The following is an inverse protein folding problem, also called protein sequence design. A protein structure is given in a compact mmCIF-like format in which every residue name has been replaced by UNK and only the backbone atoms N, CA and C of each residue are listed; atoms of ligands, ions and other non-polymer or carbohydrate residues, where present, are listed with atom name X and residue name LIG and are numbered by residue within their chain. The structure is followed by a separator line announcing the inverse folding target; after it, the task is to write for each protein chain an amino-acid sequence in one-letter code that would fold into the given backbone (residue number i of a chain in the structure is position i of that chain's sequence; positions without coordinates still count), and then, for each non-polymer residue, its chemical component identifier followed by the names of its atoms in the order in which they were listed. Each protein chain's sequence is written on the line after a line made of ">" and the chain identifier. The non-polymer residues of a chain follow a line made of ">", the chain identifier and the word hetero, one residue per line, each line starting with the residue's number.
data_IF_829347204028
#
_entry.id   IF_829347204028
#
_cell.length_a   1.000
_cell.length_b   1.000
_cell.length_c   1.000
_cell.angle_alpha   90.00
_cell.angle_beta   90.00
_cell.angle_gamma   90.00
#
_symmetry.space_group_name_H-M   'P 1'
#
loop_
_entity.id
_entity.type
_entity.pdbx_description
1 polymer ?
#
# COMPACT_ATOMS: atom_id res chain seq x y z
N UNK A 1 -73.52 -40.96 55.11
CA UNK A 1 -72.91 -40.35 53.52
C UNK A 1 -73.12 -41.55 52.33
N UNK A 2 -74.04 -41.86 51.54
CA UNK A 2 -73.48 -43.06 50.80
C UNK A 2 -72.43 -42.56 49.84
N UNK A 3 -71.61 -43.55 49.64
CA UNK A 3 -70.66 -43.67 48.88
C UNK A 3 -70.62 -43.96 47.74
N UNK A 4 -70.76 -43.11 46.77
CA UNK A 4 -71.67 -43.39 45.06
C UNK A 4 -69.93 -44.10 45.15
N UNK A 5 -70.69 -45.36 44.21
CA UNK A 5 -70.09 -46.15 43.63
C UNK A 5 -70.24 -45.84 42.28
N UNK A 6 -69.33 -45.34 41.67
CA UNK A 6 -69.17 -44.93 40.46
C UNK A 6 -68.90 -46.01 39.38
N UNK A 7 -69.26 -47.13 40.14
CA UNK A 7 -69.09 -48.03 38.95
C UNK A 7 -70.15 -49.02 38.42
N UNK A 8 -71.42 -48.32 39.16
CA UNK A 8 -72.24 -48.66 38.58
C UNK A 8 -73.25 -47.99 37.22
N UNK A 9 -72.40 -46.45 37.04
CA UNK A 9 -73.09 -45.93 35.72
C UNK A 9 -71.95 -45.99 34.72
N UNK A 10 -72.72 -46.76 33.97
CA UNK A 10 -71.41 -46.86 32.33
C UNK A 10 -70.78 -45.28 32.36
N UNK A 11 -71.47 -43.72 31.92
CA UNK A 11 -71.17 -43.24 31.32
C UNK A 11 -70.10 -42.53 32.44
N UNK A 12 -70.01 -42.52 34.33
CA UNK A 12 -68.91 -41.96 34.75
C UNK A 12 -67.63 -43.13 34.56
N UNK A 13 -67.63 -44.15 34.74
CA UNK A 13 -66.20 -45.03 33.91
C UNK A 13 -65.45 -44.25 32.47
N UNK A 14 -66.74 -44.35 31.74
CA UNK A 14 -66.04 -43.72 30.00
C UNK A 14 -65.37 -42.18 30.44
N UNK A 15 -66.01 -40.98 31.65
CA UNK A 15 -65.57 -40.13 31.90
C UNK A 15 -64.80 -39.98 32.54
N UNK A 16 -63.95 -41.24 33.81
CA UNK A 16 -62.72 -41.41 34.19
C UNK A 16 -61.73 -41.74 33.04
N UNK A 17 -61.72 -43.14 31.72
CA UNK A 17 -60.69 -43.36 31.43
C UNK A 17 -60.90 -42.34 30.21
N UNK A 18 -61.56 -41.43 29.65
CA UNK A 18 -61.69 -40.36 28.87
C UNK A 18 -60.25 -39.16 29.59
N UNK A 19 -60.30 -39.07 30.97
CA UNK A 19 -59.34 -38.54 31.85
C UNK A 19 -58.40 -38.58 32.18
N UNK A 20 -57.98 -40.33 31.87
CA UNK A 20 -56.69 -40.83 31.82
C UNK A 20 -56.07 -41.34 30.63
N UNK A 21 -56.85 -40.85 29.61
CA UNK A 21 -56.21 -40.58 27.96
C UNK A 21 -56.16 -39.22 28.15
N UNK A 22 -56.42 -38.19 28.35
CA UNK A 22 -56.62 -36.81 28.32
C UNK A 22 -55.05 -36.47 29.61
N UNK A 23 -54.73 -37.07 30.12
CA UNK A 23 -53.63 -37.06 31.15
C UNK A 23 -52.53 -37.51 30.23
N UNK A 24 -52.58 -38.74 29.82
CA UNK A 24 -51.76 -39.67 29.33
C UNK A 24 -51.08 -38.73 28.11
N UNK A 25 -52.25 -38.18 27.11
CA UNK A 25 -51.60 -37.11 26.31
C UNK A 25 -50.95 -36.08 26.61
N UNK A 26 -51.63 -35.32 27.52
CA UNK A 26 -50.69 -34.23 28.13
C UNK A 26 -49.58 -34.33 28.47
N UNK A 27 -48.79 -35.65 29.29
CA UNK A 27 -47.78 -36.19 29.78
C UNK A 27 -47.05 -36.09 28.23
N UNK A 28 -47.42 -37.29 27.67
CA UNK A 28 -46.64 -37.70 26.62
C UNK A 28 -46.12 -36.16 25.38
N UNK A 29 -47.40 -35.54 25.58
CA UNK A 29 -46.92 -33.87 24.49
C UNK A 29 -45.68 -33.30 25.34
N UNK A 30 -45.68 -32.92 26.70
CA UNK A 30 -44.58 -32.24 27.53
C UNK A 30 -43.34 -33.36 27.55
N UNK A 31 -43.35 -34.43 27.20
CA UNK A 31 -42.20 -34.74 27.01
C UNK A 31 -41.62 -34.75 26.03
N UNK A 32 -42.54 -34.84 24.60
CA UNK A 32 -42.15 -34.65 23.37
C UNK A 32 -41.97 -32.85 23.50
N UNK A 33 -42.08 -32.09 24.07
CA UNK A 33 -42.13 -30.73 24.00
C UNK A 33 -40.04 -30.67 24.54
N UNK A 34 -40.65 -31.09 25.68
CA UNK A 34 -39.08 -31.07 26.26
C UNK A 34 -37.85 -31.86 25.54
N UNK A 35 -37.98 -32.80 24.39
CA UNK A 35 -37.23 -33.23 23.83
C UNK A 35 -36.73 -32.32 23.05
N UNK A 36 -37.89 -31.38 22.42
CA UNK A 36 -37.31 -31.04 21.29
C UNK A 36 -36.73 -29.64 21.92
N UNK A 37 -36.81 -29.16 22.72
CA UNK A 37 -36.19 -27.99 23.73
C UNK A 37 -34.65 -28.36 23.73
N UNK A 38 -34.32 -29.30 24.15
CA UNK A 38 -33.12 -29.80 24.97
C UNK A 38 -32.48 -30.35 23.58
N UNK A 39 -33.04 -30.37 22.26
CA UNK A 39 -32.49 -31.41 21.05
C UNK A 39 -32.36 -29.91 20.24
N UNK A 40 -32.43 -28.96 20.32
CA UNK A 40 -32.44 -28.19 19.43
C UNK A 40 -30.97 -27.43 19.23
N UNK A 41 -30.65 -27.53 17.98
CA UNK A 41 -29.19 -26.60 17.74
C UNK A 41 -29.40 -24.85 17.91
N UNK A 42 -28.43 -24.99 19.34
CA UNK A 42 -28.01 -23.58 19.25
C UNK A 42 -27.49 -22.73 18.67
N UNK A 43 -26.32 -23.24 18.61
CA UNK A 43 -24.99 -22.71 17.59
C UNK A 43 -25.26 -23.41 16.06
N UNK A 44 -24.48 -22.46 14.86
CA UNK A 44 -24.50 -23.36 13.89
C UNK A 44 -23.88 -24.22 13.45
N UNK A 45 -22.77 -24.80 14.41
CA UNK A 45 -21.84 -26.09 14.12
C UNK A 45 -22.43 -27.14 14.97
N UNK A 46 -23.63 -26.81 15.60
CA UNK A 46 -24.55 -27.92 16.15
C UNK A 46 -25.89 -28.79 14.91
N UNK A 47 -25.76 -28.00 13.85
CA UNK A 47 -26.28 -28.26 12.21
C UNK A 47 -25.76 -29.28 11.70
N UNK A 48 -26.01 -30.63 10.97
CA UNK A 48 -25.48 -31.68 10.01
C UNK A 48 -25.60 -31.25 8.83
N UNK A 49 -26.36 -30.19 8.41
CA UNK A 49 -26.57 -29.43 6.79
C UNK A 49 -25.69 -28.57 6.33
N UNK A 50 -24.80 -28.13 7.62
CA UNK A 50 -24.03 -26.80 7.26
C UNK A 50 -22.77 -26.89 7.17
N UNK A 51 -22.01 -28.09 6.63
CA UNK A 51 -20.45 -28.67 6.46
C UNK A 51 -19.92 -27.97 5.28
N UNK A 52 -20.68 -27.79 4.49
CA UNK A 52 -20.32 -26.03 3.54
C UNK A 52 -20.03 -25.10 4.07
N UNK A 53 -20.43 -24.44 5.36
CA UNK A 53 -19.88 -22.96 5.83
C UNK A 53 -18.68 -23.80 6.86
N UNK A 54 -17.85 -22.69 7.06
CA UNK A 54 -16.95 -22.86 7.87
C UNK A 54 -16.70 -21.99 8.67
N UNK A 55 -16.31 -21.96 9.58
CA UNK A 55 -15.89 -20.95 10.99
C UNK A 55 -14.74 -20.12 10.71
N UNK A 56 -14.96 -18.80 11.42
CA UNK A 56 -13.81 -18.02 11.14
C UNK A 56 -12.07 -18.41 11.86
N UNK A 57 -12.31 -19.33 12.73
CA UNK A 57 -11.05 -19.61 12.95
C UNK A 57 -10.56 -21.18 11.72
N UNK A 58 -11.74 -21.95 11.01
CA UNK A 58 -10.98 -22.89 10.14
C UNK A 58 -10.71 -21.95 8.71
N UNK A 59 -11.46 -20.39 8.25
CA UNK A 59 -11.01 -19.87 7.14
C UNK A 59 -9.55 -18.98 7.75
N UNK A 60 -9.47 -18.73 8.46
CA UNK A 60 -8.54 -17.86 8.96
C UNK A 60 -7.14 -18.97 8.77
N UNK A 61 -7.24 -20.26 9.52
CA UNK A 61 -6.26 -21.41 9.49
C UNK A 61 -5.62 -21.45 8.28
N UNK A 62 -7.07 -21.68 7.09
CA UNK A 62 -6.91 -22.31 5.40
C UNK A 62 -6.13 -20.99 4.93
N UNK A 63 -6.14 -19.91 5.26
CA UNK A 63 -5.57 -18.41 4.80
C UNK A 63 -3.93 -18.40 4.90
N UNK A 64 -3.41 -19.08 6.45
CA UNK A 64 -2.58 -18.77 7.21
C UNK A 64 -1.47 -20.13 6.44
N UNK A 65 -2.14 -20.70 6.36
CA UNK A 65 -1.58 -22.21 5.62
C UNK A 65 -1.38 -21.93 3.82
N UNK A 66 -2.33 -21.62 3.64
CA UNK A 66 -2.54 -20.82 1.88
C UNK A 66 -1.12 -19.98 1.89
N UNK A 67 -1.04 -18.69 2.76
CA UNK A 67 0.28 -18.08 2.81
C UNK A 67 1.57 -18.60 3.03
N UNK A 68 1.38 -19.49 3.65
CA UNK A 68 2.88 -20.28 4.17
C UNK A 68 3.17 -21.13 3.43
N UNK A 69 2.08 -21.78 2.69
CA UNK A 69 2.77 -22.53 1.47
C UNK A 69 3.28 -21.57 0.07
N UNK A 70 2.60 -20.44 -0.12
CA UNK A 70 3.24 -18.86 -1.27
C UNK A 70 4.86 -19.36 -1.40
N UNK A 71 4.79 -19.13 -2.51
CA UNK A 71 6.22 -19.01 -2.56
C UNK A 71 6.61 -17.47 -2.68
N UNK A 72 7.31 -16.38 -1.57
CA UNK A 72 7.50 -15.55 -1.52
C UNK A 72 9.25 -15.31 -1.97
N UNK A 73 8.69 -13.81 -2.20
CA UNK A 73 10.36 -12.96 -2.81
C UNK A 73 10.96 -12.95 -1.48
N UNK A 74 12.25 -12.97 -0.78
CA UNK A 74 12.73 -13.42 0.32
C UNK A 74 14.32 -12.22 0.19
N UNK A 75 14.65 -11.80 0.98
CA UNK A 75 16.19 -11.43 0.75
C UNK A 75 17.39 -12.00 1.31
N UNK A 76 18.24 -12.34 0.52
CA UNK A 76 19.38 -13.20 0.79
C UNK A 76 20.64 -12.32 0.52
N UNK A 77 21.63 -12.00 1.76
CA UNK A 77 22.68 -11.49 1.64
C UNK A 77 23.85 -12.72 1.26
N UNK A 78 24.48 -12.27 0.38
CA UNK A 78 25.93 -13.66 -0.44
C UNK A 78 26.72 -12.58 -0.41
N UNK A 79 28.40 -13.52 -0.33
CA UNK A 79 29.46 -12.77 -0.02
C UNK A 79 29.80 -12.15 -1.43
N UNK A 80 29.61 -13.30 -2.65
CA UNK A 80 29.78 -12.74 -3.65
C UNK A 80 28.34 -13.89 -4.78
N UNK A 81 28.47 -12.99 -6.22
CA UNK A 81 27.30 -14.19 -7.11
C UNK A 81 27.85 -15.54 -6.79
N UNK A 82 29.11 -15.79 -7.01
CA UNK A 82 29.80 -17.32 -7.00
C UNK A 82 29.20 -18.51 -5.65
N UNK A 83 28.49 -17.84 -4.71
CA UNK A 83 27.50 -17.88 -3.87
C UNK A 83 26.60 -18.17 -3.68
N UNK A 84 25.92 -17.92 -4.97
CA UNK A 84 24.36 -18.25 -5.22
C UNK A 84 24.22 -19.73 -6.08
N UNK A 85 23.79 -20.41 -5.10
CA UNK A 85 23.20 -21.66 -6.41
C UNK A 85 22.29 -21.41 -6.96
N UNK A 86 22.15 -21.65 -8.03
CA UNK A 86 21.42 -21.43 -9.22
C UNK A 86 20.27 -22.92 -9.28
N UNK A 87 20.79 -23.91 -8.88
CA UNK A 87 19.86 -24.96 -8.98
C UNK A 87 19.05 -25.61 -7.54
N UNK A 88 19.03 -24.24 -6.48
CA UNK A 88 18.42 -24.31 -5.42
C UNK A 88 16.76 -24.29 -5.84
N UNK A 89 15.70 -25.14 -5.34
CA UNK A 89 14.28 -25.16 -5.61
C UNK A 89 14.17 -24.24 -5.21
N UNK A 90 14.46 -23.19 -4.37
CA UNK A 90 14.10 -22.23 -3.92
C UNK A 90 14.68 -20.72 -4.65
N UNK A 91 15.71 -21.08 -5.22
CA UNK A 91 16.78 -19.97 -5.94
C UNK A 91 16.05 -18.74 -6.52
N UNK A 92 14.80 -18.78 -7.15
CA UNK A 92 13.80 -17.84 -7.69
C UNK A 92 13.33 -17.05 -6.90
N UNK A 93 13.20 -17.44 -5.51
CA UNK A 93 12.48 -16.84 -4.44
C UNK A 93 13.28 -15.39 -3.55
N UNK A 94 14.53 -15.24 -4.34
CA UNK A 94 15.34 -14.86 -3.37
C UNK A 94 16.00 -13.18 -4.39
N UNK A 95 15.83 -12.06 -3.85
CA UNK A 95 16.70 -11.09 -4.32
C UNK A 95 18.03 -11.11 -3.56
N UNK A 96 18.71 -11.58 -4.25
CA UNK A 96 20.71 -11.70 -3.75
C UNK A 96 20.90 -10.38 -3.25
N UNK A 97 21.46 -10.23 -2.23
CA UNK A 97 21.87 -9.00 -2.06
C UNK A 97 23.85 -9.08 -1.69
N UNK A 98 24.65 -8.71 -2.88
CA UNK A 98 26.12 -8.94 -3.01
C UNK A 98 26.72 -7.68 -2.86
N UNK A 99 27.57 -7.75 -1.59
CA UNK A 99 28.56 -6.36 -0.93
C UNK A 99 29.04 -5.88 -2.46
N UNK A 100 28.79 -4.18 -2.46
CA UNK A 100 29.48 -3.35 -3.19
C UNK A 100 30.84 -2.98 -2.14
N UNK A 101 31.93 -3.51 -2.72
CA UNK A 101 33.41 -3.67 -1.57
C UNK A 101 33.90 -1.94 -1.30
N UNK A 102 33.56 -1.27 -2.20
CA UNK A 102 33.33 0.16 -2.19
C UNK A 102 31.87 1.06 -2.04
N UNK A 103 31.28 0.88 -1.84
CA UNK A 103 30.13 1.05 -1.35
C UNK A 103 29.74 2.88 -0.43
N UNK A 104 29.39 3.98 -1.20
CA UNK A 104 29.15 5.21 -0.22
C UNK A 104 27.83 4.72 0.19
N UNK A 105 27.98 5.40 1.46
CA UNK A 105 26.80 5.11 2.62
C UNK A 105 25.17 4.41 2.10
N UNK A 106 25.04 5.23 0.80
CA UNK A 106 23.43 4.75 0.56
C UNK A 106 23.18 3.47 -0.54
N UNK A 107 24.43 3.31 -1.37
CA UNK A 107 24.98 2.07 -2.57
C UNK A 107 25.81 0.77 -2.25
N UNK A 108 25.16 -0.19 -1.01
CA UNK A 108 25.64 -1.38 -0.31
C UNK A 108 25.48 -2.40 -1.20
N UNK A 109 24.78 -2.54 -2.08
CA UNK A 109 24.47 -4.03 -2.56
C UNK A 109 24.01 -4.11 -3.94
N UNK A 110 24.94 -4.57 -4.68
CA UNK A 110 24.26 -5.35 -6.32
C UNK A 110 23.05 -5.85 -6.31
N UNK A 111 22.35 -5.89 -6.54
CA UNK A 111 20.88 -7.01 -6.89
C UNK A 111 20.52 -8.00 -7.47
N UNK A 112 20.35 -9.05 -7.13
CA UNK A 112 20.51 -10.09 -8.24
C UNK A 112 18.93 -10.92 -8.20
N UNK A 113 18.20 -11.91 -9.30
CA UNK A 113 17.80 -12.85 -8.80
C UNK A 113 17.83 -13.89 -9.85
N UNK A 114 17.25 -14.72 -9.40
CA UNK A 114 17.25 -16.24 -10.69
C UNK A 114 16.14 -16.24 -11.67
N UNK A 115 16.13 -16.01 -12.89
CA UNK A 115 15.03 -15.66 -13.76
C UNK A 115 15.20 -17.46 -14.51
N UNK A 116 14.20 -18.29 -14.53
CA UNK A 116 14.62 -19.00 -15.29
C UNK A 116 15.69 -19.92 -15.21
N UNK A 117 16.34 -20.10 -14.46
CA UNK A 117 17.68 -21.03 -13.91
C UNK A 117 18.80 -19.85 -13.99
N UNK A 118 18.57 -18.55 -14.39
CA UNK A 118 19.97 -17.65 -14.90
C UNK A 118 19.66 -16.69 -14.05
N UNK A 119 21.26 -16.47 -13.42
CA UNK A 119 21.65 -14.95 -12.46
C UNK A 119 21.35 -13.55 -13.19
N UNK A 120 20.12 -12.97 -13.05
CA UNK A 120 19.97 -11.78 -13.77
C UNK A 120 20.40 -10.21 -12.20
N UNK A 121 21.57 -9.23 -13.04
CA UNK A 121 21.36 -8.05 -12.36
C UNK A 121 20.34 -7.62 -12.28
N UNK A 122 19.26 -7.42 -11.32
CA UNK A 122 18.12 -6.70 -11.17
C UNK A 122 17.84 -5.14 -10.62
N UNK A 123 19.17 -5.06 -10.22
CA UNK A 123 19.49 -3.17 -9.65
C UNK A 123 20.49 -2.79 -9.30
N UNK A 124 21.02 -1.71 -9.33
CA UNK A 124 21.78 -0.65 -8.33
C UNK A 124 21.50 0.26 -7.71
N UNK A 125 21.66 0.92 -6.61
CA UNK A 125 21.39 2.04 -5.65
C UNK A 125 21.71 2.98 -5.95
N UNK A 126 22.99 2.89 -7.05
CA UNK A 126 23.51 3.97 -7.61
C UNK A 126 22.73 4.75 -8.54
N UNK A 127 22.33 6.31 -8.23
CA UNK A 127 21.94 7.31 -8.86
C UNK A 127 23.09 7.63 -10.11
N UNK A 128 23.27 7.97 -10.80
CA UNK A 128 24.13 8.09 -11.95
C UNK A 128 23.77 9.94 -12.41
N UNK A 129 24.52 10.75 -11.42
CA UNK A 129 24.38 12.39 -11.48
C UNK A 129 25.48 12.85 -12.27
N UNK A 130 26.42 11.87 -13.08
CA UNK A 130 27.46 12.81 -14.28
C UNK A 130 27.41 13.45 -15.43
N UNK A 131 25.86 13.37 -15.76
CA UNK A 131 24.81 14.49 -16.65
C UNK A 131 24.72 15.63 -16.10
N UNK A 132 24.80 15.83 -15.01
CA UNK A 132 23.86 17.01 -13.79
C UNK A 132 25.45 17.82 -13.47
N UNK A 133 24.76 19.01 -13.21
CA UNK A 133 25.75 20.11 -12.50
C UNK A 133 25.97 20.05 -11.43
N UNK A 134 27.10 19.63 -10.79
CA UNK A 134 27.77 19.06 -9.46
C UNK A 134 27.61 20.64 -8.70
N UNK A 135 27.33 20.31 -7.41
CA UNK A 135 27.28 21.28 -6.51
C UNK A 135 28.86 21.47 -6.09
N UNK A 136 29.00 22.63 -6.52
CA UNK A 136 30.40 23.50 -5.86
C UNK A 136 30.19 24.42 -4.40
N UNK A 137 31.24 24.29 -3.78
CA UNK A 137 31.45 24.33 -2.40
C UNK A 137 31.15 26.03 -2.55
N UNK A 138 30.12 26.26 -1.54
CA UNK A 138 29.49 28.10 -1.55
C UNK A 138 28.85 28.55 -2.36
N UNK A 139 28.32 27.73 -3.33
CA UNK A 139 27.10 28.06 -4.29
C UNK A 139 26.12 27.60 -4.72
N UNK A 140 25.05 27.90 -4.79
CA UNK A 140 23.82 27.01 -5.41
C UNK A 140 23.53 26.57 -6.88
N UNK A 141 22.92 26.02 -7.55
CA UNK A 141 22.52 25.40 -8.90
C UNK A 141 22.08 26.65 -9.96
N UNK A 142 22.10 27.66 -9.74
CA UNK A 142 21.50 29.07 -10.15
C UNK A 142 21.55 30.23 -9.38
N UNK A 143 23.24 30.23 -8.70
CA UNK A 143 23.42 31.41 -8.15
C UNK A 143 24.39 32.09 -9.17
N UNK A 144 23.08 33.65 -9.11
CA UNK A 144 24.73 34.58 -10.23
C UNK A 144 26.21 34.61 -9.55
N UNK A 145 26.50 33.94 -10.44
CA UNK A 145 28.12 33.65 -10.37
C UNK A 145 28.91 35.21 -10.64
N UNK A 146 28.12 36.18 -11.41
CA UNK A 146 28.85 37.26 -11.36
C UNK A 146 29.87 37.90 -10.38
N UNK A 147 30.61 38.38 -10.14
CA UNK A 147 31.80 39.25 -9.71
C UNK A 147 30.96 40.60 -9.21
N UNK A 148 31.14 40.67 -8.14
CA UNK A 148 30.57 42.15 -8.06
C UNK A 148 31.81 43.77 -9.13
N UNK A 149 32.48 43.63 -9.82
CA UNK A 149 33.58 43.99 -10.42
C UNK A 149 33.20 43.70 -11.64
N UNK A 150 32.55 42.56 -12.27
CA UNK A 150 31.97 42.31 -13.47
C UNK A 150 30.69 42.84 -13.58
N UNK A 151 30.04 43.14 -12.37
CA UNK A 151 29.04 43.33 -12.72
C UNK A 151 29.13 44.87 -12.84
N UNK A 152 30.06 45.74 -12.10
CA UNK A 152 30.42 47.16 -12.09
C UNK A 152 30.90 47.64 -13.06
N UNK A 153 31.42 46.42 -14.52
CA UNK A 153 31.96 47.03 -15.45
C UNK A 153 30.67 47.22 -16.73
N UNK A 154 30.00 46.06 -16.24
CA UNK A 154 28.75 46.21 -17.44
C UNK A 154 27.75 47.30 -17.21
N UNK A 155 27.72 48.28 -15.85
CA UNK A 155 27.00 49.40 -15.10
C UNK A 155 27.67 50.48 -16.12
N UNK A 156 29.74 50.11 -15.55
CA UNK A 156 30.05 51.69 -16.62
C UNK A 156 29.97 51.57 -17.83
N UNK A 157 29.73 50.49 -19.16
CA UNK A 157 29.85 50.08 -20.53
C UNK A 157 28.51 50.97 -20.61
N UNK A 158 27.59 50.49 -20.01
CA UNK A 158 26.04 51.09 -20.01
C UNK A 158 26.54 52.47 -19.91
N UNK A 159 26.66 53.40 -19.03
CA UNK A 159 26.86 54.39 -18.74
C UNK A 159 27.90 55.34 -20.14
N UNK A 160 28.31 54.39 -19.90
CA UNK A 160 30.08 55.19 -21.55
C UNK A 160 28.98 55.11 -22.69
N UNK A 161 28.42 54.07 -23.14
CA UNK A 161 27.43 54.01 -24.11
C UNK A 161 26.55 54.91 -23.96
N UNK A 162 25.62 55.47 -22.87
CA UNK A 162 24.82 56.63 -22.86
C UNK A 162 25.07 57.98 -23.33
N UNK A 163 26.02 58.50 -22.32
CA UNK A 163 27.65 59.46 -22.93
C UNK A 163 27.62 59.69 -24.35
N UNK A 164 28.14 58.30 -24.38
CA UNK A 164 28.58 58.86 -25.93
C UNK A 164 27.66 59.36 -27.40
N UNK A 165 25.98 58.54 -26.97
CA UNK A 165 24.98 58.11 -27.62
C UNK A 165 24.41 59.73 -27.32
N UNK A 166 24.44 60.09 -26.45
CA UNK A 166 24.34 62.10 -26.07
C UNK A 166 25.04 63.05 -26.70
N UNK A 167 26.17 62.78 -26.47
CA UNK A 167 27.41 63.79 -27.21
C UNK A 167 27.33 63.23 -28.63
N UNK A 168 26.53 62.92 -29.24
CA UNK A 168 26.21 62.50 -30.84
C UNK A 168 24.97 62.94 -31.38
N UNK A 169 24.04 62.68 -30.60
CA UNK A 169 23.15 63.84 -30.34
C UNK A 169 23.11 65.24 -30.90
N UNK A 170 22.77 65.80 -32.04
CA UNK A 170 22.45 67.20 -32.27
C UNK A 170 21.95 67.68 -31.01
N UNK A 171 22.39 68.51 -30.77
CA UNK A 171 21.37 69.47 -29.64
C UNK A 171 20.54 70.03 -30.07
N UNK A 172 19.32 70.41 -29.55
CA UNK A 172 18.28 71.11 -30.24
C UNK A 172 18.63 72.43 -30.41
N UNK A 173 19.34 73.44 -29.89
CA UNK A 173 19.81 74.38 -29.97
C UNK A 173 20.65 74.36 -31.75
N UNK A 174 21.32 73.42 -32.18
CA UNK A 174 22.33 73.16 -33.33
C UNK A 174 21.42 72.62 -34.39
N UNK A 175 20.00 71.59 -34.02
CA UNK A 175 19.52 71.12 -35.24
C UNK A 175 18.38 72.81 -35.21
N UNK A 176 18.18 73.28 -34.40
CA UNK A 176 17.44 74.83 -34.94
C UNK A 176 18.07 75.38 -35.58
N UNK A 177 19.65 76.06 -35.10
CA UNK A 177 20.16 76.62 -36.18
C UNK A 177 20.19 75.65 -37.75
N UNK A 178 20.47 75.11 -37.95
CA UNK A 178 20.30 74.19 -39.11
C UNK A 178 19.46 74.20 -39.39
N UNK A 179 18.03 74.13 -39.16
CA UNK A 179 16.88 74.38 -39.60
C UNK A 179 16.74 75.79 -40.01
N UNK A 180 17.30 77.04 -39.60
CA UNK A 180 16.73 78.47 -39.68
C UNK A 180 18.07 78.86 -41.08
N UNK A 181 19.29 77.66 -41.24
CA UNK A 181 19.70 77.80 -42.64
C UNK A 181 19.65 77.46 -43.61
N UNK A 182 18.46 76.17 -43.20
CA UNK A 182 18.06 75.53 -44.76
C UNK A 182 16.88 75.89 -44.82
N UNK A 183 15.49 76.57 -44.07
CA UNK A 183 14.78 76.86 -44.72
C UNK A 183 14.47 78.67 -44.75
N UNK A 184 15.21 79.14 -43.96
CA UNK A 184 14.94 80.53 -43.46
C UNK A 184 14.10 81.36 -42.48
N UNK A 185 14.33 81.42 -41.31
CA UNK A 185 13.62 82.25 -40.85
C UNK A 185 12.43 82.89 -41.09
#
# INVERSE_FOLDING_TARGET
>A
MASYDLTRTPALRDLQELGRRQKNVTDGLGQRVSALETNAPTKVGDLTNDKKYQTETEVSAAINKAVAAADHLKRKNVASTGNIDLKAADAAQYIYMVPKGTAGTSDKYDEYMVIDGVLEKMGDWKVDLSGYVQKEAGKGLSTNDYTSADKQKVTNMEKTMDARITARMATDTEVNAMLDELFGS
#
